data_IF_426298425632
#
_entry.id   IF_426298425632
#
_cell.length_a   1.000
_cell.length_b   1.000
_cell.length_c   1.000
_cell.angle_alpha   90.00
_cell.angle_beta   90.00
_cell.angle_gamma   90.00
#
_symmetry.space_group_name_H-M   'P 1'
#
loop_
_entity.id
_entity.type
_entity.pdbx_description
1 polymer ?
#
# COMPACT_ATOMS: atom_id res chain seq x y z
N UNK A 1 -73.68 4.64 23.40
CA UNK A 1 -73.75 5.92 23.18
C UNK A 1 -75.22 5.85 24.90
N UNK A 2 -75.03 6.85 26.01
CA UNK A 2 -75.46 7.48 26.74
C UNK A 2 -74.00 8.06 27.68
N UNK A 3 -74.46 9.02 28.09
CA UNK A 3 -74.76 10.04 29.51
C UNK A 3 -73.97 9.50 30.72
N UNK A 4 -73.63 9.88 31.49
CA UNK A 4 -73.30 11.71 31.64
C UNK A 4 -72.38 12.70 32.73
N UNK A 5 -72.53 13.30 32.97
CA UNK A 5 -71.68 14.45 33.24
C UNK A 5 -71.45 14.02 35.46
N UNK A 6 -70.39 14.25 36.08
CA UNK A 6 -70.92 15.28 37.36
C UNK A 6 -69.70 14.65 38.73
N UNK A 7 -68.97 14.94 38.74
CA UNK A 7 -68.39 15.48 40.02
C UNK A 7 -68.19 15.44 41.41
N UNK A 8 -67.08 15.60 42.09
CA UNK A 8 -67.09 15.67 43.73
C UNK A 8 -66.86 13.85 44.31
N UNK A 9 -65.50 13.88 44.93
CA UNK A 9 -65.53 14.58 46.04
C UNK A 9 -64.27 13.70 46.86
N UNK A 10 -63.36 14.62 48.12
CA UNK A 10 -62.25 14.02 48.59
C UNK A 10 -62.55 13.77 49.91
N UNK A 11 -62.03 13.39 50.41
CA UNK A 11 -60.91 13.80 51.59
C UNK A 11 -59.63 12.56 51.86
N UNK A 12 -58.90 12.91 52.77
CA UNK A 12 -57.97 12.38 53.75
C UNK A 12 -56.58 11.81 53.42
N UNK A 13 -55.15 12.70 53.90
CA UNK A 13 -54.61 12.15 54.80
C UNK A 13 -53.75 11.08 54.43
N UNK A 14 -52.18 10.80 54.54
CA UNK A 14 -51.25 11.25 55.33
C UNK A 14 -50.16 11.35 54.82
N UNK A 15 -48.61 11.95 55.55
CA UNK A 15 -47.57 11.93 55.57
C UNK A 15 -46.32 11.90 54.54
N UNK A 16 -45.27 12.98 54.63
CA UNK A 16 -43.77 13.05 54.88
C UNK A 16 -43.47 12.46 53.62
N UNK A 17 -42.09 12.02 52.86
CA UNK A 17 -41.36 13.27 52.70
C UNK A 17 -40.38 13.40 51.45
N UNK A 18 -39.81 14.03 51.09
CA UNK A 18 -39.17 15.90 51.40
C UNK A 18 -38.84 16.72 50.03
N UNK A 19 -38.72 17.64 50.22
CA UNK A 19 -38.07 18.43 48.82
C UNK A 19 -36.66 18.64 48.00
N UNK A 20 -36.62 18.92 46.73
CA UNK A 20 -35.47 19.44 46.24
C UNK A 20 -35.14 19.06 44.77
N UNK A 21 -35.48 19.76 43.70
CA UNK A 21 -35.16 19.49 42.36
C UNK A 21 -35.77 20.76 41.79
N UNK A 22 -34.85 21.39 41.03
CA UNK A 22 -35.07 22.53 39.77
C UNK A 22 -35.41 23.83 39.59
N UNK A 23 -34.11 24.45 39.56
CA UNK A 23 -34.03 26.10 39.21
C UNK A 23 -33.01 26.73 38.60
N UNK A 24 -32.41 26.28 37.41
CA UNK A 24 -31.77 26.85 36.47
C UNK A 24 -30.57 28.43 36.62
N UNK A 25 -29.19 27.56 36.59
CA UNK A 25 -28.68 28.58 35.27
C UNK A 25 -27.25 27.97 34.95
N UNK A 26 -26.96 28.61 33.36
CA UNK A 26 -26.09 27.89 32.88
C UNK A 26 -25.01 27.91 32.95
N UNK A 27 -23.63 27.32 32.09
CA UNK A 27 -22.42 27.76 32.07
C UNK A 27 -22.22 27.50 30.78
N UNK A 28 -21.32 28.48 29.87
CA UNK A 28 -20.81 27.79 28.94
C UNK A 28 -19.78 26.88 28.55
N UNK A 29 -19.89 25.74 27.28
CA UNK A 29 -18.96 24.44 27.16
C UNK A 29 -17.06 25.03 26.91
N UNK A 30 -16.20 25.07 28.30
CA UNK A 30 -14.99 24.67 27.47
C UNK A 30 -14.24 24.41 26.77
N UNK A 31 -13.63 24.11 25.44
CA UNK A 31 -13.37 23.49 24.67
C UNK A 31 -11.95 22.73 25.26
N UNK A 32 -12.31 21.36 25.57
CA UNK A 32 -11.17 20.83 26.03
C UNK A 32 -11.09 19.18 25.51
N UNK A 33 -10.61 19.41 23.94
CA UNK A 33 -10.60 18.68 23.24
C UNK A 33 -9.41 17.97 23.99
N UNK A 34 -9.74 16.55 24.48
CA UNK A 34 -8.63 15.64 24.54
C UNK A 34 -8.66 13.99 23.80
N UNK A 35 -7.93 14.55 23.14
CA UNK A 35 -7.44 13.19 22.36
C UNK A 35 -7.13 12.20 23.13
N UNK A 36 -7.90 11.03 23.42
CA UNK A 36 -7.59 9.84 23.73
C UNK A 36 -6.79 9.20 22.83
N UNK A 37 -5.22 9.65 23.34
CA UNK A 37 -4.44 8.65 22.47
C UNK A 37 -4.85 7.68 22.60
N UNK A 38 -5.22 6.57 21.92
CA UNK A 38 -5.45 4.92 22.87
C UNK A 38 -4.30 4.34 22.09
N UNK A 39 -3.44 4.03 23.36
CA UNK A 39 -2.20 3.05 23.44
C UNK A 39 -2.57 2.07 22.48
N UNK A 40 -0.94 1.77 21.78
CA UNK A 40 -1.10 0.45 20.35
C UNK A 40 -1.62 -0.58 21.33
N UNK A 41 -2.98 -0.87 21.21
CA UNK A 41 -3.26 -2.37 22.29
C UNK A 41 -2.31 -3.35 21.22
N UNK A 42 -1.75 -4.43 21.55
CA UNK A 42 -1.06 -5.49 20.78
C UNK A 42 -1.95 -6.33 20.15
N UNK A 43 -3.35 -6.54 20.16
CA UNK A 43 -4.46 -6.47 19.18
C UNK A 43 -4.58 -5.67 17.96
N UNK A 44 -4.16 -4.00 18.27
CA UNK A 44 -4.32 -3.25 17.14
C UNK A 44 -3.24 -3.30 16.62
N UNK A 45 -2.12 -4.00 16.36
CA UNK A 45 -1.51 -4.55 15.51
C UNK A 45 -1.41 -6.25 14.76
N UNK A 46 -2.35 -6.89 14.80
CA UNK A 46 -2.83 -7.89 14.62
C UNK A 46 -3.71 -7.55 13.50
N UNK A 47 -3.92 -8.49 11.97
CA UNK A 47 -4.44 -8.57 10.55
C UNK A 47 -6.33 -8.82 11.39
N UNK A 48 -6.53 -9.02 12.61
CA UNK A 48 -7.96 -10.07 12.64
C UNK A 48 -9.02 -9.14 11.50
N UNK A 49 -10.13 -9.97 11.51
CA UNK A 49 -11.78 -9.52 11.18
C UNK A 49 -11.84 -7.98 11.61
N UNK A 50 -11.30 -7.81 13.08
CA UNK A 50 -11.99 -6.64 14.02
C UNK A 50 -11.33 -5.20 13.02
N UNK A 51 -9.81 -5.37 13.11
CA UNK A 51 -9.00 -5.11 12.68
C UNK A 51 -9.28 -4.28 11.49
N UNK A 52 -9.85 -5.11 10.77
CA UNK A 52 -9.64 -4.87 9.42
C UNK A 52 -11.22 -4.44 8.50
N UNK A 53 -12.15 -4.56 9.66
CA UNK A 53 -13.12 -3.50 9.77
C UNK A 53 -12.63 -2.04 9.93
N UNK A 54 -12.11 -2.15 11.15
CA UNK A 54 -11.76 -1.02 11.77
C UNK A 54 -10.45 0.13 10.80
N UNK A 55 -9.89 -0.27 9.76
CA UNK A 55 -9.05 -0.24 9.33
C UNK A 55 -9.81 0.72 7.92
N UNK A 56 -10.51 -0.35 7.55
CA UNK A 56 -11.81 0.35 6.66
C UNK A 56 -12.17 1.79 6.83
N UNK A 57 -12.94 1.45 8.23
CA UNK A 57 -13.80 2.69 8.68
C UNK A 57 -12.85 3.91 9.07
N UNK A 58 -11.50 3.38 9.28
CA UNK A 58 -10.82 4.52 9.32
C UNK A 58 -9.84 5.18 8.38
N UNK A 59 -9.85 4.54 7.13
CA UNK A 59 -9.74 4.83 5.89
C UNK A 59 -11.04 5.57 5.03
N UNK A 60 -12.11 5.03 5.22
CA UNK A 60 -13.72 5.83 5.08
C UNK A 60 -14.00 6.97 5.56
N UNK A 61 -13.50 7.19 7.05
CA UNK A 61 -13.73 8.63 7.69
C UNK A 61 -11.94 9.12 7.49
N UNK A 62 -11.20 8.86 6.56
CA UNK A 62 -10.17 9.70 6.43
C UNK A 62 -10.28 10.86 5.17
N UNK A 63 -9.84 12.03 5.64
CA UNK A 63 -10.00 13.29 4.32
C UNK A 63 -9.20 12.86 3.40
N UNK A 64 -7.89 12.33 3.50
CA UNK A 64 -7.47 11.69 2.33
C UNK A 64 -7.87 10.82 1.36
N UNK A 65 -9.01 9.85 1.89
CA UNK A 65 -9.40 9.11 1.19
C UNK A 65 -10.52 9.65 0.15
N UNK A 66 -10.64 10.86 0.22
CA UNK A 66 -11.31 11.97 -0.29
C UNK A 66 -10.73 12.51 -2.01
N UNK A 67 -9.23 11.89 -2.00
CA UNK A 67 -8.74 12.72 -2.82
C UNK A 67 -8.56 11.51 -4.00
N UNK A 68 -8.79 10.47 -3.46
CA UNK A 68 -8.63 9.20 -4.36
C UNK A 68 -10.31 8.44 -5.01
N UNK A 69 -11.16 8.85 -4.08
CA UNK A 69 -12.52 8.55 -4.90
C UNK A 69 -12.71 8.47 -6.48
N UNK A 70 -12.92 7.62 -6.91
CA UNK A 70 -13.29 7.86 -8.19
C UNK A 70 -14.61 8.63 -8.72
N UNK A 71 -13.91 9.62 -9.34
CA UNK A 71 -15.08 11.33 -10.00
C UNK A 71 -15.86 10.98 -11.31
N UNK A 72 -15.41 9.65 -11.94
CA UNK A 72 -16.06 9.38 -13.47
C UNK A 72 -16.92 8.41 -13.57
N UNK A 73 -17.39 8.43 -14.55
CA UNK A 73 -18.35 6.88 -14.75
C UNK A 73 -17.31 6.35 -15.82
N UNK A 74 -16.25 6.09 -15.58
CA UNK A 74 -15.19 5.76 -16.80
C UNK A 74 -14.88 4.11 -16.19
N UNK A 75 -15.07 2.89 -17.30
CA UNK A 75 -14.66 1.73 -16.87
C UNK A 75 -13.24 1.02 -16.16
N UNK A 76 -11.95 2.85 -16.28
CA UNK A 76 -11.00 2.60 -16.44
C UNK A 76 -10.65 3.87 -14.98
N UNK A 77 -11.91 4.07 -14.08
CA UNK A 77 -11.69 5.22 -12.69
C UNK A 77 -12.13 4.44 -11.49
N UNK A 78 -11.11 3.23 -11.36
CA UNK A 78 -12.05 2.54 -10.08
C UNK A 78 -10.93 3.18 -8.92
N UNK A 79 -11.12 2.80 -8.08
CA UNK A 79 -10.45 3.30 -6.26
C UNK A 79 -9.44 2.16 -5.46
N UNK A 80 -9.67 0.88 -6.50
CA UNK A 80 -8.55 0.03 -5.68
C UNK A 80 -7.10 0.34 -5.60
N UNK A 81 -7.07 0.58 -4.59
CA UNK A 81 -5.24 0.46 -4.54
C UNK A 81 -4.81 -0.53 -3.87
N UNK A 82 -3.27 -0.97 -4.74
CA UNK A 82 -2.41 -1.86 -4.17
C UNK A 82 -1.18 -1.84 -3.93
N UNK A 83 -0.74 -2.39 -2.90
CA UNK A 83 0.58 -2.23 -2.41
C UNK A 83 1.55 -3.29 -2.50
N UNK A 84 2.87 -3.01 -3.49
CA UNK A 84 3.67 -4.07 -4.09
C UNK A 84 4.89 -3.96 -3.22
N UNK A 85 5.74 -5.33 -3.13
CA UNK A 85 6.71 -5.25 -2.54
C UNK A 85 7.45 -5.83 -4.09
N UNK A 86 8.96 -5.54 -3.95
CA UNK A 86 9.95 -6.02 -4.51
C UNK A 86 10.70 -6.84 -4.42
N UNK A 87 11.25 -8.05 -5.38
CA UNK A 87 12.04 -9.14 -4.45
C UNK A 87 13.28 -8.70 -4.62
N UNK A 88 13.86 -8.03 -5.50
CA UNK A 88 14.84 -7.39 -5.78
C UNK A 88 15.70 -6.71 -4.61
N UNK A 89 16.42 -7.42 -3.74
CA UNK A 89 16.88 -6.36 -2.73
C UNK A 89 17.36 -4.98 -2.75
N UNK A 90 17.52 -4.13 -2.27
CA UNK A 90 17.82 -2.62 -2.00
C UNK A 90 19.79 -2.90 -1.48
N UNK A 91 20.37 -2.35 -2.15
CA UNK A 91 21.80 -2.37 -1.29
C UNK A 91 21.62 -1.82 -0.13
N UNK A 92 22.28 -1.52 0.99
CA UNK A 92 22.35 -0.89 1.73
C UNK A 92 22.19 0.97 1.59
N UNK A 93 22.79 1.39 0.40
CA UNK A 93 22.62 2.41 0.42
C UNK A 93 22.10 2.93 -0.46
N UNK A 94 21.14 2.53 -1.23
CA UNK A 94 20.23 2.34 -2.60
C UNK A 94 18.56 2.89 -1.98
N UNK A 95 18.94 4.21 -2.29
CA UNK A 95 17.21 4.87 -1.91
C UNK A 95 15.87 4.59 -2.59
N UNK A 96 15.45 3.73 -1.84
CA UNK A 96 13.54 3.46 -2.58
C UNK A 96 13.39 3.98 -3.47
N UNK A 97 13.64 5.30 -3.87
CA UNK A 97 13.16 5.74 -4.77
C UNK A 97 13.97 5.81 -5.99
N UNK A 98 15.11 5.54 -6.00
CA UNK A 98 15.95 5.02 -7.31
C UNK A 98 15.32 4.16 -7.66
N UNK A 99 14.03 4.34 -8.21
CA UNK A 99 13.29 2.87 -9.25
C UNK A 99 14.11 2.71 -10.55
N UNK A 100 13.92 1.31 -11.46
CA UNK A 100 14.18 1.20 -12.36
C UNK A 100 13.60 2.15 -13.77
N UNK A 101 14.38 2.52 -14.86
CA UNK A 101 14.03 3.41 -15.98
C UNK A 101 12.63 3.14 -16.23
N UNK A 102 12.42 2.24 -16.49
CA UNK A 102 11.08 1.71 -16.81
C UNK A 102 9.67 2.00 -16.57
N UNK A 103 8.99 2.92 -16.77
CA UNK A 103 7.57 2.96 -16.14
C UNK A 103 6.74 2.54 -15.61
N UNK A 104 6.61 1.39 -16.08
CA UNK A 104 5.81 -0.12 -16.19
C UNK A 104 6.62 -0.75 -15.28
N UNK A 105 6.29 -1.45 -14.17
CA UNK A 105 7.02 -2.30 -13.36
C UNK A 105 6.97 -3.76 -14.18
N UNK A 106 8.16 -4.14 -13.99
CA UNK A 106 8.78 -5.53 -14.46
C UNK A 106 7.83 -6.64 -13.74
N UNK A 107 6.72 -7.26 -14.83
CA UNK A 107 6.00 -8.59 -14.15
C UNK A 107 7.48 -9.51 -14.23
N UNK A 108 7.16 -10.25 -12.50
CA UNK A 108 8.23 -11.05 -11.69
C UNK A 108 8.94 -10.39 -11.06
N UNK A 109 9.57 -9.12 -11.04
CA UNK A 109 9.91 -8.37 -9.62
C UNK A 109 9.17 -7.93 -8.84
N UNK A 110 7.92 -7.43 -9.08
CA UNK A 110 6.99 -7.19 -7.79
C UNK A 110 5.84 -7.80 -7.47
N UNK A 111 5.54 -8.26 -6.60
CA UNK A 111 4.77 -9.18 -5.94
C UNK A 111 3.91 -8.34 -4.94
N UNK A 112 2.42 -8.62 -5.31
CA UNK A 112 1.31 -8.02 -4.68
C UNK A 112 1.59 -8.61 -3.34
N UNK A 113 1.40 -7.51 -1.96
CA UNK A 113 1.11 -7.82 -0.86
C UNK A 113 -0.90 -8.43 -0.79
N UNK A 114 -0.92 -9.17 0.38
CA UNK A 114 -2.19 -9.61 0.48
C UNK A 114 -3.43 -8.44 0.95
N UNK A 115 -5.12 -8.92 0.47
CA UNK A 115 -5.48 -7.89 0.62
C UNK A 115 -5.17 -7.14 2.12
N UNK A 116 -5.20 -7.86 2.90
CA UNK A 116 -4.99 -7.39 4.08
C UNK A 116 -3.77 -6.92 4.15
N UNK A 117 -2.46 -6.85 3.99
CA UNK A 117 -1.87 -6.58 4.18
C UNK A 117 -1.57 -5.10 3.70
N UNK A 118 -1.83 -5.37 2.20
CA UNK A 118 -2.42 -3.62 1.25
C UNK A 118 -3.44 -2.81 1.88
N UNK A 119 -4.03 -3.45 2.68
CA UNK A 119 -5.28 -2.28 3.43
C UNK A 119 -4.67 -1.60 4.52
N UNK A 120 -3.95 -1.99 5.65
CA UNK A 120 -3.62 -1.90 6.74
C UNK A 120 -2.12 -0.73 5.80
N UNK A 121 -1.30 -1.27 5.11
CA UNK A 121 -0.35 -0.86 4.56
C UNK A 121 -0.96 0.85 4.01
N UNK A 122 -2.16 0.77 3.54
CA UNK A 122 -2.77 2.32 2.25
C UNK A 122 -3.67 2.42 3.86
N UNK A 123 -4.08 2.46 4.79
CA UNK A 123 -4.56 2.88 6.31
C UNK A 123 -3.65 4.02 6.69
N UNK A 124 -2.27 3.28 7.04
CA UNK A 124 -1.24 3.75 7.69
C UNK A 124 -0.98 4.77 6.87
N UNK A 125 -0.46 4.56 5.61
CA UNK A 125 0.22 5.93 4.51
C UNK A 125 -1.01 7.37 4.53
N UNK A 126 -2.23 6.76 4.42
CA UNK A 126 -3.69 7.92 4.33
C UNK A 126 -3.31 8.84 5.40
N UNK A 127 -3.51 8.31 6.77
CA UNK A 127 -3.19 9.11 7.86
C UNK A 127 -2.46 10.14 7.83
N UNK A 128 -0.66 9.89 7.09
CA UNK A 128 0.15 10.68 7.37
C UNK A 128 0.91 11.03 5.33
N UNK A 129 -0.61 10.83 4.63
CA UNK A 129 -0.01 10.99 3.33
C UNK A 129 0.72 12.47 2.83
N UNK A 130 0.74 13.44 3.20
CA UNK A 130 1.32 14.67 2.53
C UNK A 130 2.53 14.80 3.32
N UNK A 131 3.39 14.25 4.49
CA UNK A 131 4.50 14.09 5.47
C UNK A 131 5.20 12.71 4.30
N UNK A 132 4.62 11.58 3.97
CA UNK A 132 5.14 10.03 3.65
C UNK A 132 5.08 10.95 2.02
N UNK A 133 4.74 11.60 1.14
CA UNK A 133 4.78 11.91 -0.15
C UNK A 133 6.01 13.15 -0.06
N UNK A 134 5.60 13.69 0.73
CA UNK A 134 7.25 14.59 0.76
C UNK A 134 8.57 13.98 0.99
N UNK A 135 8.61 13.08 2.19
CA UNK A 135 9.61 12.25 2.49
C UNK A 135 10.42 11.66 1.19
N UNK A 136 9.48 10.57 0.20
CA UNK A 136 9.30 10.27 -0.95
C UNK A 136 10.00 11.28 -2.25
N UNK A 137 9.36 12.46 -2.51
CA UNK A 137 9.44 13.47 -3.66
C UNK A 137 11.29 14.06 -3.16
N UNK A 138 11.25 14.40 -1.92
CA UNK A 138 12.48 14.58 -1.53
C UNK A 138 14.18 13.26 -2.01
N UNK A 139 13.08 12.05 -1.81
CA UNK A 139 14.41 11.44 -1.96
C UNK A 139 14.28 10.97 -3.56
N UNK A 140 13.65 11.01 -4.14
CA UNK A 140 13.37 11.13 -5.04
C UNK A 140 14.42 12.27 -6.16
N UNK A 141 14.13 13.51 -5.37
CA UNK A 141 14.92 14.42 -6.30
C UNK A 141 16.13 14.35 -5.90
N UNK A 142 16.64 13.96 -4.63
CA UNK A 142 18.22 13.36 -4.77
C UNK A 142 18.82 12.26 -5.19
N UNK A 143 18.06 11.20 -5.93
CA UNK A 143 18.63 10.41 -6.58
C UNK A 143 18.21 11.01 -8.16
N UNK A 144 17.66 12.16 -8.47
CA UNK A 144 17.00 12.37 -9.82
C UNK A 144 18.27 12.93 -10.89
N UNK A 145 18.52 12.95 -11.51
CA UNK A 145 19.45 13.51 -12.74
C UNK A 145 18.44 14.82 -12.97
N UNK A 146 18.96 16.04 -12.40
CA UNK A 146 18.16 16.92 -12.85
C UNK A 146 18.41 17.64 -14.23
N UNK A 147 17.93 18.47 -15.11
CA UNK A 147 18.19 19.03 -16.38
C UNK A 147 19.45 19.15 -16.71
N UNK A 148 20.09 18.44 -17.37
CA UNK A 148 21.62 18.64 -17.35
C UNK A 148 21.82 20.04 -18.85
N UNK A 149 21.89 21.36 -17.86
CA UNK A 149 22.07 22.45 -18.59
C UNK A 149 23.11 22.97 -18.60
N UNK A 150 23.95 23.58 -20.13
CA UNK A 150 24.73 24.11 -19.97
C UNK A 150 26.35 23.38 -19.59
N UNK A 151 26.84 22.69 -20.56
CA UNK A 151 28.62 22.22 -20.73
C UNK A 151 29.21 23.60 -20.11
N UNK A 152 29.13 24.31 -18.66
CA UNK A 152 30.29 25.35 -18.22
C UNK A 152 31.54 24.75 -18.05
N UNK A 153 32.93 25.01 -18.86
CA UNK A 153 33.69 24.55 -19.25
C UNK A 153 34.74 24.66 -17.97
N UNK A 154 35.73 23.53 -17.72
CA UNK A 154 36.99 23.72 -17.43
C UNK A 154 37.09 23.92 -15.42
N UNK A 155 36.87 23.72 -14.90
CA UNK A 155 37.66 23.66 -13.50
C UNK A 155 37.85 22.08 -12.55
N UNK A 156 39.11 21.75 -12.99
CA UNK A 156 40.01 20.57 -12.12
C UNK A 156 40.39 21.25 -10.44
N UNK A 157 39.77 20.58 -9.82
CA UNK A 157 40.34 20.76 -8.28
C UNK A 157 40.46 19.09 -7.52
N UNK A 158 41.60 18.55 -7.48
CA UNK A 158 41.87 17.36 -7.10
C UNK A 158 41.76 17.57 -5.35
N UNK A 159 41.50 16.26 -5.06
CA UNK A 159 41.39 16.27 -3.49
C UNK A 159 40.69 15.20 -2.90
N UNK A 160 41.64 14.05 -2.48
CA UNK A 160 41.23 12.97 -1.95
C UNK A 160 42.89 12.48 -1.53
N UNK A 161 42.86 11.61 -0.39
CA UNK A 161 41.90 11.21 0.53
C UNK A 161 42.52 11.46 2.29
N UNK A 162 41.23 11.82 3.26
CA UNK A 162 41.61 11.22 4.77
C UNK A 162 40.56 11.08 5.33
N UNK A 163 40.40 10.29 6.31
CA UNK A 163 39.83 10.04 8.04
C UNK A 163 38.91 8.80 8.02
N UNK A 164 39.89 7.86 8.24
CA UNK A 164 39.37 6.76 8.72
C UNK A 164 39.04 6.62 10.28
N UNK A 165 37.87 7.21 10.90
CA UNK A 165 37.47 7.09 12.09
C UNK A 165 35.98 7.17 12.39
N UNK A 166 35.42 7.24 11.03
CA UNK A 166 33.86 8.04 11.48
C UNK A 166 32.85 6.48 11.55
N UNK A 167 33.29 4.70 11.13
CA UNK A 167 31.96 4.08 11.21
C UNK A 167 31.86 3.69 12.15
N UNK A 168 32.14 3.56 13.72
CA UNK A 168 31.47 3.27 14.37
C UNK A 168 30.64 4.51 14.92
N UNK A 169 30.87 5.53 14.98
CA UNK A 169 29.49 7.01 15.11
C UNK A 169 28.28 6.36 14.32
N UNK A 170 28.83 6.18 13.00
CA UNK A 170 27.76 5.76 11.97
C UNK A 170 26.81 4.88 12.48
N UNK A 171 27.28 3.87 12.59
CA UNK A 171 26.73 2.31 13.14
C UNK A 171 26.28 2.27 14.35
N UNK A 172 26.55 3.44 15.46
CA UNK A 172 25.80 3.52 16.27
C UNK A 172 24.51 4.45 16.20
N UNK A 173 24.55 5.35 15.13
CA UNK A 173 23.47 6.43 14.74
C UNK A 173 22.33 5.25 13.61
N UNK A 174 22.63 4.74 13.38
CA UNK A 174 22.35 3.80 12.16
C UNK A 174 21.17 2.68 13.20
N UNK A 175 21.81 2.33 14.27
CA UNK A 175 21.41 1.40 15.10
C UNK A 175 20.05 1.91 15.90
N UNK A 176 20.16 3.50 16.50
CA UNK A 176 19.58 3.59 17.37
C UNK A 176 17.92 4.41 16.38
N UNK A 177 18.77 4.55 14.85
CA UNK A 177 17.59 5.24 13.98
C UNK A 177 16.70 3.62 13.60
N UNK A 178 17.26 2.37 13.68
CA UNK A 178 16.66 1.54 13.89
C UNK A 178 15.36 0.58 14.39
N UNK A 179 15.66 1.44 16.29
CA UNK A 179 15.24 1.07 17.24
C UNK A 179 13.52 1.69 17.20
N UNK A 180 13.87 3.28 16.49
CA UNK A 180 12.47 3.64 16.63
C UNK A 180 11.60 3.12 15.05
N UNK A 181 11.72 2.69 14.55
CA UNK A 181 11.21 1.89 13.27
C UNK A 181 10.00 1.02 13.98
N UNK A 182 8.65 1.89 13.84
CA UNK A 182 7.38 1.18 14.11
C UNK A 182 6.71 0.91 12.68
N UNK A 183 7.08 0.38 12.12
CA UNK A 183 6.62 -0.20 10.78
C UNK A 183 4.94 -0.65 10.41
N UNK A 184 4.42 -1.18 9.44
CA UNK A 184 3.25 -1.79 9.46
C UNK A 184 3.26 -3.28 9.45
N UNK A 185 3.07 -4.33 10.08
CA UNK A 185 3.20 -5.79 10.40
C UNK A 185 2.80 -5.97 8.95
N UNK A 186 3.58 -7.19 8.19
CA UNK A 186 2.56 -7.71 6.76
C UNK A 186 3.40 -8.80 6.86
N UNK A 187 2.80 -9.63 6.03
CA UNK A 187 3.04 -10.90 6.06
C UNK A 187 3.10 -12.07 7.47
N UNK A 188 1.78 -12.02 7.79
CA UNK A 188 1.83 -12.76 8.96
C UNK A 188 2.52 -12.14 10.26
N UNK A 189 3.21 -11.00 10.44
CA UNK A 189 4.19 -10.29 11.25
C UNK A 189 5.50 -10.43 11.29
N UNK A 190 5.83 -11.35 10.05
CA UNK A 190 7.04 -11.95 9.49
C UNK A 190 8.05 -10.35 9.09
N UNK A 191 7.79 -9.68 8.63
CA UNK A 191 7.93 -8.58 8.08
C UNK A 191 7.28 -7.20 8.52
N UNK A 192 8.17 -6.18 8.59
CA UNK A 192 7.33 -4.48 8.53
C UNK A 192 7.39 -3.98 7.07
N UNK A 193 6.73 -3.17 7.09
CA UNK A 193 6.85 -1.89 6.16
C UNK A 193 7.17 -0.36 6.79
N UNK A 194 8.48 0.05 6.55
CA UNK A 194 8.72 1.18 7.01
C UNK A 194 8.03 2.53 5.64
N UNK A 195 7.07 2.84 5.81
CA UNK A 195 6.32 3.99 5.00
C UNK A 195 7.43 5.23 4.84
N UNK A 196 7.97 5.71 5.20
CA UNK A 196 9.01 6.76 5.48
C UNK A 196 10.09 6.54 4.37
N UNK A 197 10.58 5.58 4.92
CA UNK A 197 11.59 4.88 3.70
C UNK A 197 11.33 3.85 2.63
N UNK A 198 9.98 3.76 2.68
CA UNK A 198 9.42 2.54 1.39
C UNK A 198 10.60 1.12 1.69
N UNK A 199 10.58 0.96 2.74
CA UNK A 199 11.25 -0.73 2.95
C UNK A 199 10.38 -1.09 3.26
N UNK A 200 10.36 -2.69 3.01
CA UNK A 200 10.26 -3.74 3.79
C UNK A 200 11.33 -4.87 4.27
N UNK A 201 11.42 -4.77 5.14
CA UNK A 201 12.42 -5.18 6.20
C UNK A 201 12.27 -6.70 7.13
N UNK A 202 12.79 -7.30 7.22
CA UNK A 202 12.57 -8.83 8.56
C UNK A 202 12.57 -8.15 9.53
N UNK A 203 11.75 -8.89 10.77
CA UNK A 203 11.68 -8.56 12.62
C UNK A 203 12.20 -9.44 13.09
N UNK A 204 12.52 -10.60 12.67
CA UNK A 204 13.25 -11.70 13.52
C UNK A 204 14.45 -12.16 13.23
N UNK A 205 15.21 -11.67 11.84
CA UNK A 205 16.51 -11.89 11.61
C UNK A 205 16.97 -10.53 10.54
N UNK A 206 18.22 -10.60 10.81
CA UNK A 206 18.80 -9.59 9.68
C UNK A 206 19.07 -10.15 8.25
N UNK A 207 18.56 -8.95 7.42
CA UNK A 207 18.02 -9.74 5.84
C UNK A 207 18.17 -8.38 5.27
N UNK A 208 18.10 -8.40 3.71
CA UNK A 208 18.34 -7.31 3.27
C UNK A 208 16.83 -6.63 3.05
N UNK A 209 16.57 -5.14 2.58
CA UNK A 209 15.30 -4.48 2.61
C UNK A 209 14.62 -4.55 1.21
N UNK A 210 13.55 -4.79 1.35
CA UNK A 210 12.74 -5.24 -0.01
C UNK A 210 12.17 -3.65 -0.11
N UNK A 211 12.11 -2.90 -1.64
CA UNK A 211 11.37 -1.70 -1.78
C UNK A 211 9.95 -1.80 -1.83
N UNK A 212 9.37 -1.64 -1.63
CA UNK A 212 7.57 -0.66 -1.41
C UNK A 212 7.39 -0.16 -2.31
N UNK A 213 6.34 -0.46 -3.28
CA UNK A 213 5.45 0.27 -4.45
C UNK A 213 4.09 0.43 -3.89
N UNK A 214 3.62 2.02 -4.03
CA UNK A 214 2.40 1.96 -3.89
C UNK A 214 1.36 1.92 -5.21
N UNK A 215 0.63 1.25 -5.86
CA UNK A 215 0.11 0.94 -7.02
C UNK A 215 -1.62 1.52 -6.91
N UNK A 216 -1.54 2.66 -7.47
CA UNK A 216 -2.64 3.84 -7.68
C UNK A 216 -2.98 4.12 -9.31
N UNK A 217 -1.67 3.92 -9.77
CA UNK A 217 -2.52 3.67 -11.47
C UNK A 217 -1.67 2.50 -11.91
N UNK A 218 -2.56 2.30 -13.64
CA UNK A 218 -1.95 0.93 -13.72
C UNK A 218 -1.55 0.73 -15.21
N UNK A 219 -1.16 0.12 -16.04
CA UNK A 219 -0.88 0.44 -17.46
C UNK A 219 -0.87 -1.36 -17.85
N UNK A 220 -1.22 -1.69 -19.02
CA UNK A 220 -1.29 -3.23 -19.87
C UNK A 220 -0.66 -3.28 -20.90
N UNK A 221 0.69 -3.41 -20.85
CA UNK A 221 1.81 -3.43 -21.70
C UNK A 221 1.78 -4.77 -22.48
N UNK A 222 1.64 -4.95 -23.22
CA UNK A 222 1.96 -6.25 -24.01
C UNK A 222 1.02 -7.60 -23.96
N UNK A 223 -0.27 -7.42 -22.53
CA UNK A 223 -0.54 -8.33 -22.20
C UNK A 223 -2.26 -8.45 -22.14
N UNK A 224 -2.29 -9.31 -20.93
CA UNK A 224 -3.98 -9.07 -20.45
C UNK A 224 -4.17 -8.22 -18.99
N UNK A 225 -2.86 -8.25 -18.38
CA UNK A 225 -2.62 -8.13 -17.08
C UNK A 225 -2.56 -6.67 -16.94
N UNK A 226 -3.02 -6.37 -15.85
CA UNK A 226 -2.79 -4.13 -15.65
C UNK A 226 -1.49 -4.39 -14.44
N UNK A 227 -0.11 -3.91 -14.93
CA UNK A 227 0.73 -3.95 -13.88
C UNK A 227 0.90 -2.42 -13.32
N UNK A 228 1.38 -2.52 -12.16
CA UNK A 228 1.55 -1.03 -11.68
C UNK A 228 2.56 -0.16 -12.39
N UNK A 229 1.69 1.03 -12.38
CA UNK A 229 2.81 2.38 -12.73
C UNK A 229 4.19 2.43 -11.78
N UNK A 230 4.91 3.29 -12.02
CA UNK A 230 6.25 3.76 -11.08
C UNK A 230 5.62 4.94 -10.89
N UNK A 231 5.97 4.93 -9.20
CA UNK A 231 5.06 5.94 -8.07
C UNK A 231 5.65 7.35 -8.75
N UNK A 232 6.41 7.82 -9.48
CA UNK A 232 6.44 9.36 -9.54
C UNK A 232 5.79 9.42 -11.08
N UNK A 233 5.08 8.46 -12.08
CA UNK A 233 4.48 8.85 -13.20
C UNK A 233 2.67 8.74 -12.53
N UNK A 234 2.60 7.64 -11.80
CA UNK A 234 1.21 7.62 -11.07
C UNK A 234 1.12 8.82 -10.07
N UNK A 235 1.70 9.62 -9.25
CA UNK A 235 1.65 10.49 -8.54
C UNK A 235 1.19 12.27 -9.82
N UNK A 236 2.00 11.73 -10.77
CA UNK A 236 1.96 12.84 -12.12
C UNK A 236 0.51 12.68 -12.30
N UNK A 237 -0.12 11.31 -13.33
CA UNK A 237 -1.32 11.39 -13.49
C UNK A 237 -2.22 11.87 -12.22
N UNK A 238 -2.25 11.64 -11.34
CA UNK A 238 -3.46 11.85 -10.39
C UNK A 238 -3.23 12.69 -10.24
N UNK A 239 -2.13 13.90 -10.09
CA UNK A 239 -1.82 15.50 -9.75
C UNK A 239 -2.99 16.12 -11.47
N UNK A 240 -3.05 15.14 -12.12
CA UNK A 240 -3.57 15.73 -13.57
C UNK A 240 -5.20 15.45 -13.56
N UNK A 241 -5.47 14.20 -13.16
CA UNK A 241 -6.79 13.52 -13.31
C UNK A 241 -7.47 14.10 -12.00
N UNK A 242 -6.80 14.44 -10.72
CA UNK A 242 -7.40 15.64 -9.86
C UNK A 242 -7.74 16.88 -10.36
N UNK A 243 -7.53 17.59 -11.22
CA UNK A 243 -6.90 18.80 -12.11
C UNK A 243 -8.32 18.48 -13.36
N UNK A 244 -9.27 17.24 -12.94
CA UNK A 244 -10.01 17.10 -13.73
C UNK A 244 -9.40 17.27 -15.61
N UNK A 245 -8.70 16.68 -15.78
CA UNK A 245 -7.99 16.38 -17.30
C UNK A 245 -8.91 16.06 -18.17
N UNK A 246 -10.38 15.26 -17.98
CA UNK A 246 -11.24 15.24 -18.87
C UNK A 246 -12.34 16.31 -19.46
N UNK A 247 -12.49 16.84 -18.18
CA UNK A 247 -12.75 18.14 -18.37
C UNK A 247 -12.20 19.60 -19.46
N UNK A 248 -11.10 19.09 -19.65
CA UNK A 248 -10.05 19.86 -20.09
C UNK A 248 -9.63 19.50 -21.03
N UNK A 249 -10.22 18.79 -22.23
CA UNK A 249 -10.34 18.15 -23.31
C UNK A 249 -10.39 19.03 -24.95
N UNK A 250 -9.63 19.18 -25.83
CA UNK A 250 -9.92 19.98 -26.86
C UNK A 250 -10.24 18.66 -28.34
N UNK A 251 -11.64 19.33 -28.45
CA UNK A 251 -11.88 18.36 -30.16
C UNK A 251 -10.57 18.21 -30.74
N UNK A 252 -10.87 16.92 -31.55
CA UNK A 252 -9.82 16.80 -32.33
C UNK A 252 -10.33 16.23 -33.89
N UNK A 253 -9.65 16.31 -34.65
CA UNK A 253 -10.28 16.12 -36.35
C UNK A 253 -10.36 14.95 -36.40
N UNK A 254 -9.82 13.71 -35.27
CA UNK A 254 -10.62 12.34 -35.39
C UNK A 254 -11.74 12.27 -35.02
N UNK A 255 -12.95 13.53 -34.83
CA UNK A 255 -14.12 13.79 -33.94
C UNK A 255 -14.09 13.13 -32.44
N UNK A 256 -13.27 13.08 -31.67
CA UNK A 256 -12.99 12.85 -30.11
C UNK A 256 -12.39 14.09 -29.40
N UNK A 257 -13.07 14.32 -28.38
CA UNK A 257 -12.17 15.20 -27.23
C UNK A 257 -10.84 14.46 -26.61
N UNK A 258 -9.66 15.05 -27.03
CA UNK A 258 -8.92 14.68 -26.36
C UNK A 258 -8.15 15.86 -25.15
N UNK A 259 -7.14 15.18 -24.18
CA UNK A 259 -6.25 16.18 -23.55
C UNK A 259 -4.75 15.44 -23.34
N UNK A 260 -3.86 16.01 -23.41
CA UNK A 260 -2.42 15.48 -22.91
C UNK A 260 -2.45 16.42 -22.02
N UNK A 261 -1.24 15.24 -21.05
CA UNK A 261 -0.56 15.55 -20.07
C UNK A 261 1.08 15.35 -20.08
N UNK A 262 2.05 16.10 -20.22
CA UNK A 262 3.27 15.63 -20.71
C UNK A 262 4.10 15.22 -19.19
N UNK A 263 4.56 14.10 -19.24
CA UNK A 263 5.26 13.55 -18.07
C UNK A 263 6.42 13.47 -17.91
N UNK A 264 7.19 14.09 -16.73
CA UNK A 264 8.05 14.38 -16.34
C UNK A 264 9.17 13.45 -15.55
N UNK A 265 10.42 12.96 -16.17
CA UNK A 265 10.85 11.86 -15.50
C UNK A 265 11.86 11.46 -16.68
N UNK A 266 12.87 10.14 -16.48
CA UNK A 266 13.98 9.79 -16.87
C UNK A 266 13.74 9.31 -18.76
N UNK A 267 12.35 9.50 -19.03
CA UNK A 267 12.32 9.22 -20.49
C UNK A 267 11.77 10.43 -20.75
N UNK A 268 12.51 11.32 -21.98
CA UNK A 268 11.85 12.32 -22.52
C UNK A 268 10.84 11.77 -23.50
N UNK A 269 10.06 13.38 -23.94
CA UNK A 269 8.70 12.88 -24.85
C UNK A 269 7.44 12.23 -23.54
N UNK A 270 7.49 11.71 -23.27
CA UNK A 270 6.50 10.19 -22.30
C UNK A 270 5.50 11.69 -22.23
N UNK A 271 4.21 10.84 -22.37
CA UNK A 271 2.97 11.89 -22.15
C UNK A 271 1.58 11.07 -21.69
N UNK A 272 1.04 11.18 -20.99
CA UNK A 272 -0.58 10.61 -21.20
C UNK A 272 -1.40 11.46 -22.18
N UNK A 273 -2.30 10.44 -22.58
CA UNK A 273 -2.96 11.21 -24.01
C UNK A 273 -4.95 10.45 -23.03
N UNK A 274 -5.68 11.46 -22.48
CA UNK A 274 -6.77 11.29 -22.28
C UNK A 274 -7.99 11.38 -23.23
N UNK A 275 -8.51 10.91 -23.29
CA UNK A 275 -9.88 10.85 -24.56
C UNK A 275 -11.08 9.94 -24.60
N UNK A 276 -11.88 10.65 -24.56
CA UNK A 276 -13.49 10.30 -24.75
C UNK A 276 -14.53 11.66 -24.50
N UNK A 277 -15.70 11.52 -23.87
CA UNK A 277 -16.86 12.16 -23.85
C UNK A 277 -17.58 12.49 -22.64
N UNK A 278 -17.66 13.39 -21.84
CA UNK A 278 -18.48 14.08 -20.95
C UNK A 278 -17.79 13.51 -19.85
N UNK A 279 -18.41 12.99 -18.68
CA UNK A 279 -17.73 11.99 -17.22
C UNK A 279 -17.11 10.60 -18.10
N UNK A 280 -16.25 10.43 -19.43
CA UNK A 280 -15.76 9.11 -19.67
C UNK A 280 -15.15 9.29 -20.17
N UNK A 281 -13.40 8.95 -20.08
CA UNK A 281 -12.38 8.74 -20.55
C UNK A 281 -11.66 7.32 -20.46
N UNK A 282 -10.70 7.44 -21.58
CA UNK A 282 -9.74 6.21 -21.42
C UNK A 282 -8.39 6.87 -21.92
N UNK A 283 -7.37 6.62 -21.32
CA UNK A 283 -6.23 7.21 -21.01
C UNK A 283 -5.22 6.16 -21.97
N UNK A 284 -4.21 6.48 -22.53
CA UNK A 284 -3.25 6.10 -22.79
C UNK A 284 -1.57 7.28 -22.58
N UNK A 285 -0.67 5.82 -22.14
CA UNK A 285 0.54 6.40 -22.14
C UNK A 285 1.44 6.24 -23.38
N UNK A 286 2.02 7.03 -23.84
CA UNK A 286 3.22 6.96 -25.04
C UNK A 286 4.15 8.07 -24.77
N UNK A 287 5.51 7.53 -25.71
CA UNK A 287 6.36 8.03 -25.71
C UNK A 287 6.75 8.54 -27.10
N UNK A 288 7.26 10.20 -27.33
CA UNK A 288 7.21 10.42 -28.55
C UNK A 288 8.72 10.34 -28.58
N UNK A 289 9.24 9.72 -29.96
CA UNK A 289 10.47 9.02 -29.92
C UNK A 289 11.24 10.36 -31.01
N UNK A 290 10.65 11.88 -30.89
CA UNK A 290 12.10 13.30 -31.33
C UNK A 290 11.26 13.92 -30.88
N UNK A 291 10.08 14.62 -30.34
CA UNK A 291 9.54 15.51 -29.87
C UNK A 291 9.13 16.59 -30.81
N UNK A 292 8.70 15.83 -32.13
CA UNK A 292 8.06 16.70 -32.89
C UNK A 292 6.18 15.90 -32.20
N UNK A 293 5.83 16.85 -32.93
CA UNK A 293 3.95 16.89 -32.35
C UNK A 293 3.39 15.99 -34.01
N UNK A 294 3.74 15.04 -34.46
CA UNK A 294 2.89 14.28 -35.89
C UNK A 294 1.24 14.10 -34.96
N UNK A 295 1.05 13.91 -36.04
CA UNK A 295 0.17 13.59 -35.42
C UNK A 295 -0.89 12.13 -35.61
N UNK A 296 -0.37 11.15 -34.36
CA UNK A 296 -0.56 9.95 -34.30
C UNK A 296 -1.99 8.96 -34.67
N UNK A 297 -1.83 8.66 -35.48
CA UNK A 297 -3.19 7.88 -35.67
C UNK A 297 -3.68 6.84 -34.81
N UNK A 298 -5.00 7.11 -34.42
CA UNK A 298 -5.39 5.90 -33.02
C UNK A 298 -5.07 4.57 -33.39
N UNK A 299 -3.74 3.84 -33.01
CA UNK A 299 -3.68 2.79 -33.17
C UNK A 299 -2.20 2.59 -34.05
N UNK A 300 -1.02 2.14 -32.70
CA UNK A 300 0.62 1.88 -33.14
C UNK A 300 0.91 1.25 -31.73
N UNK A 301 1.62 2.54 -30.56
CA UNK A 301 2.08 2.53 -29.25
C UNK A 301 2.08 2.42 -28.36
N UNK A 302 0.92 2.91 -28.32
CA UNK A 302 0.54 3.52 -26.58
C UNK A 302 0.18 2.28 -26.16
N UNK A 303 0.28 2.48 -24.57
CA UNK A 303 -0.26 1.59 -24.00
C UNK A 303 -1.31 2.23 -23.04
N UNK A 304 -2.35 1.32 -22.44
CA UNK A 304 -3.46 1.59 -22.07
C UNK A 304 -3.50 1.36 -20.72
N UNK A 305 -3.86 2.95 -20.10
CA UNK A 305 -4.04 3.09 -18.85
C UNK A 305 -4.71 2.93 -18.30
N UNK A 306 -5.49 2.91 -16.99
CA UNK A 306 -6.17 2.64 -16.15
C UNK A 306 -5.50 3.44 -14.78
N UNK A 307 -6.98 3.82 -13.45
CA UNK A 307 -6.80 4.11 -11.67
C UNK A 307 -7.34 3.15 -11.40
N UNK A 308 -6.70 2.85 -10.15
CA UNK A 308 -7.13 1.81 -9.43
C UNK A 308 -6.79 0.39 -10.07
N UNK A 309 -6.78 -0.81 -9.04
CA UNK A 309 -6.45 -2.27 -9.74
C UNK A 309 -7.22 -3.00 -10.03
N UNK A 310 -7.28 -4.04 -11.23
CA UNK A 310 -8.01 -4.62 -11.67
C UNK A 310 -7.48 -5.84 -11.64
N UNK A 311 -7.83 -7.25 -11.90
CA UNK A 311 -7.68 -8.92 -12.04
C UNK A 311 -7.57 -8.48 -13.77
N UNK A 312 -6.76 -9.13 -14.65
CA UNK A 312 -6.22 -10.04 -15.76
C UNK A 312 -8.40 -9.62 -16.31
N UNK A 313 -8.29 -9.39 -17.64
CA UNK A 313 -9.20 -10.30 -18.18
C UNK A 313 -9.15 -11.20 -19.16
N UNK A 314 -8.39 -12.20 -18.65
CA UNK A 314 -7.35 -13.06 -19.04
C UNK A 314 -8.67 -14.57 -18.79
N UNK A 315 -9.45 -15.18 -19.85
CA UNK A 315 -10.31 -16.47 -18.73
C UNK A 315 -9.38 -17.21 -18.47
N UNK A 316 -8.11 -17.35 -18.73
CA UNK A 316 -7.07 -18.98 -18.29
C UNK A 316 -5.90 -17.65 -17.03
N UNK A 317 -6.25 -17.55 -15.97
CA UNK A 317 -4.52 -17.22 -15.60
C UNK A 317 -3.42 -17.74 -16.02
N UNK A 318 -2.37 -16.83 -16.04
CA UNK A 318 -0.91 -17.14 -15.80
C UNK A 318 -0.60 -17.87 -14.66
N UNK A 319 0.64 -18.83 -15.12
CA UNK A 319 1.30 -19.79 -13.90
C UNK A 319 1.77 -18.64 -12.59
N UNK A 320 2.85 -17.65 -12.99
CA UNK A 320 2.81 -16.49 -12.40
C UNK A 320 1.69 -15.82 -11.74
N UNK A 321 0.49 -15.72 -12.04
CA UNK A 321 -0.81 -14.80 -11.45
C UNK A 321 -1.19 -16.27 -10.78
N UNK A 322 -1.56 -17.24 -10.56
CA UNK A 322 -2.10 -18.58 -10.15
C UNK A 322 -0.70 -18.81 -9.01
N UNK A 323 0.54 -18.33 -9.11
CA UNK A 323 1.25 -18.17 -7.77
C UNK A 323 1.27 -17.24 -7.00
N UNK A 324 0.77 -15.66 -7.80
CA UNK A 324 0.82 -15.07 -7.39
C UNK A 324 -0.66 -14.48 -6.00
N UNK A 325 -1.70 -15.36 -6.47
CA UNK A 325 -3.04 -16.01 -5.79
C UNK A 325 -2.45 -16.52 -4.84
N UNK A 326 -1.89 -17.39 -5.05
CA UNK A 326 -2.13 -18.68 -3.39
C UNK A 326 -0.87 -17.96 -2.71
N UNK A 327 0.06 -17.03 -3.11
CA UNK A 327 0.65 -16.68 -2.42
C UNK A 327 0.62 -15.54 -1.38
N UNK A 328 -0.66 -14.17 -2.59
CA UNK A 328 -1.65 -13.57 -1.60
C UNK A 328 -2.35 -14.30 -0.64
N UNK A 329 -3.17 -15.48 -0.67
CA UNK A 329 -3.86 -16.37 0.03
C UNK A 329 -3.34 -16.80 1.24
N UNK A 330 -2.10 -17.22 1.13
CA UNK A 330 -1.57 -17.68 2.21
C UNK A 330 -0.88 -16.61 3.39
N UNK A 331 -0.36 -15.28 2.48
CA UNK A 331 -0.37 -14.27 3.48
C UNK A 331 -1.75 -13.87 4.28
N UNK A 332 -2.90 -13.78 3.28
CA UNK A 332 -4.23 -13.26 4.02
C UNK A 332 -4.64 -14.42 5.65
N UNK A 333 -4.29 -15.40 4.75
CA UNK A 333 -4.40 -16.61 5.66
C UNK A 333 -3.17 -16.18 7.22
N UNK A 334 -2.35 -15.81 7.14
CA UNK A 334 -0.79 -15.92 8.25
C UNK A 334 -1.19 -14.60 8.76
N UNK A 335 -1.81 -13.86 8.60
CA UNK A 335 -2.07 -12.15 9.02
C UNK A 335 -3.31 -12.48 9.54
N UNK A 336 -4.63 -13.27 8.97
CA UNK A 336 -5.21 -13.35 10.36
C UNK A 336 -4.97 -14.30 11.69
N UNK A 337 -4.80 -15.70 11.45
CA UNK A 337 -4.41 -16.70 12.10
C UNK A 337 -2.83 -17.02 13.15
N UNK A 338 -3.46 -16.58 14.20
CA UNK A 338 -2.01 -16.41 15.20
C UNK A 338 -0.85 -17.47 15.05
N UNK A 339 -0.11 -17.59 15.34
CA UNK A 339 1.07 -18.48 15.74
C UNK A 339 0.78 -18.78 16.80
N UNK A 340 0.36 -19.56 17.53
CA UNK A 340 0.33 -20.51 18.94
C UNK A 340 1.42 -21.39 19.04
N UNK A 341 2.27 -21.84 18.19
CA UNK A 341 3.51 -22.76 17.96
C UNK A 341 4.57 -22.37 17.25
N UNK A 342 5.42 -22.15 17.74
CA UNK A 342 6.71 -22.48 16.88
C UNK A 342 7.80 -23.19 17.06
N UNK A 343 8.03 -23.75 15.87
CA UNK A 343 8.93 -25.24 15.60
C UNK A 343 10.27 -24.86 14.63
N UNK A 344 11.02 -24.79 15.44
CA UNK A 344 12.51 -24.79 15.32
C UNK A 344 13.29 -25.96 14.04
N UNK A 345 13.36 -25.85 12.92
CA UNK A 345 14.27 -26.98 12.67
C UNK A 345 15.11 -26.91 11.89
N UNK A 346 16.18 -28.15 12.58
CA UNK A 346 17.32 -28.46 12.08
C UNK A 346 17.85 -29.72 11.64
N UNK A 347 18.61 -29.57 10.88
CA UNK A 347 19.54 -30.96 10.51
C UNK A 347 20.34 -31.30 11.40
N UNK A 348 20.31 -32.97 11.94
CA UNK A 348 20.89 -33.35 12.62
C UNK A 348 22.56 -33.77 12.14
N UNK A 349 23.44 -33.49 12.91
CA UNK A 349 24.79 -34.22 13.00
C UNK A 349 24.64 -35.59 12.66
N UNK A 350 24.78 -35.94 11.07
CA UNK A 350 25.35 -36.93 10.42
C UNK A 350 24.66 -37.61 9.38
N UNK A 351 23.66 -36.60 8.59
CA UNK A 351 23.23 -37.45 7.55
C UNK A 351 24.81 -37.24 6.57
N UNK A 352 25.31 -37.98 5.72
CA UNK A 352 25.86 -37.76 4.49
C UNK A 352 24.78 -36.72 3.64
N UNK A 353 25.53 -35.80 3.88
CA UNK A 353 23.77 -34.06 3.16
C UNK A 353 24.84 -33.85 1.65
N UNK A 354 24.75 -35.18 1.18
CA UNK A 354 25.10 -34.47 -0.93
C UNK A 354 23.98 -34.59 -1.50
N UNK A 355 22.86 -34.63 -1.18
CA UNK A 355 21.25 -34.10 -1.90
C UNK A 355 20.22 -33.35 -0.58
N UNK A 356 20.40 -33.42 0.58
CA UNK A 356 19.48 -32.53 1.05
C UNK A 356 19.31 -31.16 1.49
N UNK A 357 18.41 -30.36 1.52
CA UNK A 357 17.85 -29.09 2.00
C UNK A 357 17.27 -28.95 2.67
N UNK A 358 17.49 -28.08 4.08
CA UNK A 358 16.62 -27.82 5.27
C UNK A 358 15.83 -27.20 4.20
N UNK A 359 15.86 -26.26 3.84
CA UNK A 359 14.49 -25.14 3.12
C UNK A 359 13.50 -26.07 2.68
N UNK A 360 13.93 -27.51 1.44
CA UNK A 360 13.01 -27.99 0.83
C UNK A 360 12.12 -28.80 2.14
N UNK A 361 13.04 -29.49 3.02
CA UNK A 361 12.76 -30.52 4.11
C UNK A 361 11.33 -29.48 4.79
N UNK A 362 12.04 -28.46 5.08
CA UNK A 362 10.84 -27.87 6.04
C UNK A 362 9.52 -27.51 5.08
N UNK A 363 9.99 -27.07 3.57
CA UNK A 363 9.17 -26.91 2.77
C UNK A 363 7.52 -27.90 2.62
N UNK A 364 8.85 -29.85 2.46
CA UNK A 364 7.82 -30.51 3.00
C UNK A 364 7.17 -31.05 4.13
N UNK A 365 7.67 -30.50 4.86
CA UNK A 365 7.06 -30.63 6.16
C UNK A 365 5.41 -29.33 6.82
N UNK A 366 5.80 -28.45 6.20
CA UNK A 366 4.71 -27.40 6.24
C UNK A 366 3.34 -27.78 5.14
N UNK A 367 3.94 -28.41 4.29
CA UNK A 367 3.13 -28.93 2.76
C UNK A 367 2.36 -30.50 4.16
N UNK A 368 2.77 -31.35 4.48
CA UNK A 368 2.39 -32.48 4.93
C UNK A 368 1.42 -32.14 6.19
N UNK A 369 2.21 -30.98 7.07
CA UNK A 369 1.10 -30.56 8.24
C UNK A 369 -0.33 -29.96 7.91
N UNK A 370 0.05 -29.34 6.63
CA UNK A 370 -1.09 -28.86 6.24
C UNK A 370 -2.37 -29.43 5.69
N UNK A 371 -2.15 -30.35 4.54
CA UNK A 371 -2.68 -31.50 4.53
C UNK A 371 -3.54 -32.34 5.46
N UNK A 372 -2.52 -32.35 6.48
CA UNK A 372 -3.32 -33.29 7.92
C UNK A 372 -4.33 -32.19 8.49
N UNK A 373 -4.11 -31.14 8.85
CA UNK A 373 -4.84 -30.11 9.51
C UNK A 373 -5.87 -30.40 8.44
N UNK A 374 -5.81 -30.24 7.10
CA UNK A 374 -7.23 -29.81 5.79
C UNK A 374 -7.89 -31.22 6.20
N UNK A 375 -7.50 -32.58 6.63
CA UNK A 375 -8.39 -33.83 6.50
C UNK A 375 -8.49 -34.17 8.01
N UNK A 376 -8.02 -33.92 9.26
CA UNK A 376 -8.61 -33.63 10.58
C UNK A 376 -9.57 -32.64 11.86
N UNK A 377 -9.08 -31.37 10.87
CA UNK A 377 -9.16 -30.17 12.04
C UNK A 377 -10.76 -29.11 11.05
N UNK A 378 -11.28 -29.03 11.97
CA UNK A 378 -12.59 -27.97 11.99
C UNK A 378 -12.10 -26.83 10.83
N UNK A 379 -12.37 -26.72 10.36
CA UNK A 379 -12.52 -24.83 9.69
C UNK A 379 -12.36 -24.16 11.18
N UNK A 380 -12.99 -23.71 11.88
CA UNK A 380 -12.94 -23.30 13.45
C UNK A 380 -11.20 -23.56 13.87
N UNK A 381 -10.81 -24.64 14.13
CA UNK A 381 -9.89 -24.92 14.88
C UNK A 381 -8.17 -24.38 13.64
N UNK A 382 -8.35 -24.75 12.29
CA UNK A 382 -7.77 -24.45 11.10
C UNK A 382 -7.66 -22.70 11.28
N UNK A 383 -8.90 -21.50 11.47
CA UNK A 383 -8.55 -20.26 11.90
C UNK A 383 -8.70 -19.66 13.21
N UNK A 384 -8.08 -20.69 14.20
CA UNK A 384 -7.99 -20.05 15.39
C UNK A 384 -6.41 -20.24 16.01
N UNK A 385 -5.35 -20.97 15.51
CA UNK A 385 -4.19 -20.76 15.33
C UNK A 385 -3.61 -21.64 14.06
N UNK A 386 -2.17 -21.16 14.06
CA UNK A 386 -1.01 -21.48 13.45
C UNK A 386 0.02 -22.15 13.81
N UNK A 387 1.04 -23.03 13.43
CA UNK A 387 2.13 -23.89 13.94
C UNK A 387 3.49 -22.63 12.59
N UNK A 388 3.96 -21.84 12.87
CA UNK A 388 5.09 -21.62 12.20
C UNK A 388 6.43 -22.80 12.65
N UNK A 389 6.43 -23.13 11.47
CA UNK A 389 8.28 -23.76 11.25
C UNK A 389 9.37 -22.61 10.45
N UNK A 390 10.23 -22.68 11.29
CA UNK A 390 11.40 -22.12 11.17
C UNK A 390 12.49 -22.73 10.95
N UNK A 391 13.31 -23.05 9.41
CA UNK A 391 14.75 -23.31 9.25
C UNK A 391 15.76 -23.11 10.11
N UNK A 392 16.16 -23.63 10.88
CA UNK A 392 17.33 -23.36 10.96
C UNK A 392 19.08 -23.71 10.86
N UNK A 393 19.63 -22.81 10.52
CA UNK A 393 20.99 -23.43 10.11
C UNK A 393 21.53 -23.47 11.33
N UNK A 394 22.50 -24.34 11.59
CA UNK A 394 23.67 -24.74 12.68
C UNK A 394 25.43 -24.49 12.15
#
# INVERSE_FOLDING_TARGET
MADSEAKREAPGSNIEMNDGEGGSLSPVPESAGAGVIEEASPDSLKNTPSNIARLEDVIEHCTARRKYLAQTRSPSDGGDVRWFFCKVPLADNELAASVPRTEIVGKGEYFRFGMRDSLAIEASFLQREEELLFHWWKEYAECSEGPSGCPISGGKLDSQPNMSSSESAQSAQLYNAEEERVGVPVKGGLYEVDLVRRHCFPVYWSGENGRVLRGHWFARKGGLDWLPLREDVAEQLEVAYRGQVWHRRRFQPSGLFAARVDLQGSTPGLHALFVGEDDTWEAWLHVDPSGFSSVIPLGGNGVKLRRGYSKSDSPKPTQDELRQQKEEEMHDYCSQVPVRHLVFMVHGIGQRLEKSNLVDDVGNFRHITASLAELHLTSHQRSTQRVLYIPCQV
#
